data_IF_770104375634
#
_entry.id   IF_770104375634
#
_cell.length_a   1.000
_cell.length_b   1.000
_cell.length_c   1.000
_cell.angle_alpha   90.00
_cell.angle_beta   90.00
_cell.angle_gamma   90.00
#
_symmetry.space_group_name_H-M   'P 1'
#
loop_
_entity.id
_entity.type
_entity.pdbx_description
1 polymer ?
#
# COMPACT_ATOMS: atom_id res chain seq x y z
N UNK A 1 -3.85 -12.24 -34.82
CA UNK A 1 -5.19 -11.72 -33.60
C UNK A 1 -5.37 -12.82 -32.49
N UNK A 2 -5.23 -13.85 -32.99
CA UNK A 2 -5.73 -15.28 -31.78
C UNK A 2 -4.95 -15.11 -30.26
N UNK A 3 -3.51 -14.63 -30.42
CA UNK A 3 -2.60 -14.93 -29.23
C UNK A 3 -3.30 -13.93 -28.45
N UNK A 4 -3.74 -12.39 -28.40
CA UNK A 4 -3.36 -11.82 -27.87
C UNK A 4 -4.90 -12.11 -27.02
N UNK A 5 -6.20 -12.62 -27.75
CA UNK A 5 -7.30 -13.11 -26.77
C UNK A 5 -7.37 -14.27 -25.44
N UNK A 6 -6.42 -14.81 -25.58
CA UNK A 6 -5.77 -15.76 -24.69
C UNK A 6 -5.35 -15.53 -23.45
N UNK A 7 -4.17 -14.42 -23.66
CA UNK A 7 -3.96 -13.79 -22.12
C UNK A 7 -5.13 -12.83 -22.22
N UNK A 8 -5.83 -12.15 -22.68
CA UNK A 8 -6.71 -11.17 -22.10
C UNK A 8 -7.73 -12.03 -21.07
N UNK A 9 -8.54 -13.28 -21.59
CA UNK A 9 -9.11 -14.04 -21.05
C UNK A 9 -8.39 -15.01 -19.99
N UNK A 10 -7.20 -15.32 -19.67
CA UNK A 10 -6.24 -15.98 -18.72
C UNK A 10 -5.86 -14.39 -17.52
N UNK A 11 -6.02 -13.04 -17.77
CA UNK A 11 -5.89 -11.75 -17.04
C UNK A 11 -7.23 -12.14 -16.45
N UNK A 12 -8.13 -11.97 -17.05
CA UNK A 12 -9.52 -11.68 -16.37
C UNK A 12 -9.66 -13.08 -15.49
N UNK A 13 -9.74 -14.21 -15.93
CA UNK A 13 -9.45 -15.15 -14.81
C UNK A 13 -8.36 -14.84 -13.55
N UNK A 14 -7.13 -14.27 -13.54
CA UNK A 14 -6.67 -14.16 -12.98
C UNK A 14 -7.30 -13.04 -11.62
N UNK A 15 -7.68 -12.02 -12.30
CA UNK A 15 -8.65 -11.13 -11.44
C UNK A 15 -9.66 -11.63 -10.62
N UNK A 16 -10.60 -12.12 -11.14
CA UNK A 16 -11.93 -12.85 -10.31
C UNK A 16 -11.11 -13.95 -9.25
N UNK A 17 -10.14 -14.64 -9.51
CA UNK A 17 -9.20 -15.34 -8.68
C UNK A 17 -8.53 -14.70 -7.56
N UNK A 18 -8.07 -13.73 -7.71
CA UNK A 18 -7.43 -12.76 -7.17
C UNK A 18 -8.59 -12.28 -5.99
N UNK A 19 -9.64 -12.11 -6.47
CA UNK A 19 -10.79 -11.37 -5.57
C UNK A 19 -11.27 -12.23 -4.95
N UNK A 20 -11.41 -13.34 -5.48
CA UNK A 20 -11.99 -14.52 -4.52
C UNK A 20 -10.78 -14.84 -3.17
N UNK A 21 -9.72 -14.36 -3.50
CA UNK A 21 -8.43 -14.68 -2.21
C UNK A 21 -8.24 -13.92 -1.52
N UNK A 22 -8.94 -12.46 -1.86
CA UNK A 22 -8.44 -11.64 -0.82
C UNK A 22 -9.85 -11.21 -0.14
N UNK A 23 -10.85 -12.07 0.18
CA UNK A 23 -12.09 -11.91 1.20
C UNK A 23 -11.16 -13.05 2.04
N UNK A 24 -10.86 -14.31 2.31
CA UNK A 24 -10.56 -14.76 3.50
C UNK A 24 -9.23 -14.26 3.34
N UNK A 25 -8.11 -12.95 3.48
CA UNK A 25 -7.39 -12.35 4.02
C UNK A 25 -7.46 -11.28 4.65
N UNK A 26 -8.92 -10.51 4.30
CA UNK A 26 -9.86 -9.70 4.89
C UNK A 26 -10.00 -9.86 5.61
N UNK A 27 -10.95 -11.49 6.11
CA UNK A 27 -11.70 -11.52 7.02
C UNK A 27 -10.75 -12.01 8.50
N UNK A 28 -9.95 -12.38 8.32
CA UNK A 28 -8.39 -12.64 8.97
C UNK A 28 -7.92 -11.80 9.18
N UNK A 29 -7.32 -10.46 8.65
CA UNK A 29 -6.60 -9.51 8.96
C UNK A 29 -7.83 -8.52 10.00
N UNK A 30 -9.26 -8.22 9.58
CA UNK A 30 -9.65 -7.31 10.54
C UNK A 30 -9.42 -7.85 12.33
N UNK A 31 -10.06 -9.07 12.33
CA UNK A 31 -9.36 -9.29 14.07
C UNK A 31 -8.41 -9.49 14.63
N UNK A 32 -6.89 -9.33 13.69
CA UNK A 32 -5.66 -8.90 14.18
C UNK A 32 -5.43 -7.51 14.35
N UNK A 33 -6.40 -6.99 13.63
CA UNK A 33 -5.78 -4.92 14.06
C UNK A 33 -6.43 -5.15 15.47
N UNK A 34 -7.91 -5.30 15.57
CA UNK A 34 -8.36 -5.30 16.94
C UNK A 34 -7.67 -5.83 18.18
N UNK A 35 -6.65 -7.10 18.05
CA UNK A 35 -5.90 -7.35 18.82
C UNK A 35 -4.40 -6.27 19.42
N UNK A 36 -3.89 -5.90 18.18
CA UNK A 36 -3.24 -5.24 18.14
C UNK A 36 -3.24 -3.53 18.89
N UNK A 37 -4.20 -3.26 19.01
CA UNK A 37 -4.56 -1.99 19.72
C UNK A 37 -4.76 -1.88 21.24
N UNK A 38 -4.67 -3.21 21.59
CA UNK A 38 -4.25 -3.43 23.33
C UNK A 38 -2.76 -3.67 23.19
N UNK A 39 -1.97 -3.39 22.31
CA UNK A 39 -0.34 -3.72 22.66
C UNK A 39 0.36 -2.56 22.90
N UNK A 40 0.90 -2.52 24.10
CA UNK A 40 1.52 -1.18 24.61
C UNK A 40 2.69 -1.07 23.43
N UNK A 41 3.01 0.37 22.80
CA UNK A 41 4.25 0.78 21.95
C UNK A 41 3.89 0.78 20.56
N UNK A 42 2.73 0.38 20.25
CA UNK A 42 1.94 0.27 18.92
C UNK A 42 1.06 1.96 18.33
N UNK A 43 1.40 2.63 18.01
CA UNK A 43 0.87 4.06 17.16
C UNK A 43 -0.80 3.68 16.51
N UNK A 44 -1.68 3.95 17.46
CA UNK A 44 -3.15 3.65 17.00
C UNK A 44 -3.24 4.34 15.61
N UNK A 45 -2.88 5.20 15.56
CA UNK A 45 -2.86 5.91 14.54
C UNK A 45 -2.62 5.50 13.21
N UNK A 46 -1.83 4.37 12.86
CA UNK A 46 -0.78 3.56 11.60
C UNK A 46 -1.65 2.32 11.71
N UNK A 47 -2.57 1.96 13.01
CA UNK A 47 -3.05 0.74 12.88
C UNK A 47 -4.53 0.78 12.48
N UNK A 48 -4.96 2.34 12.12
CA UNK A 48 -6.20 2.91 11.60
C UNK A 48 -5.92 3.37 10.08
N UNK A 49 -4.98 3.79 10.11
CA UNK A 49 -4.54 4.57 8.44
C UNK A 49 -4.36 3.25 7.60
N UNK A 50 -3.73 1.59 8.10
CA UNK A 50 -3.40 0.83 7.70
C UNK A 50 -4.90 -0.09 7.26
N UNK A 51 -5.99 0.23 8.26
CA UNK A 51 -7.06 0.00 8.49
C UNK A 51 -7.72 0.15 7.41
N UNK A 52 -8.13 1.80 7.19
CA UNK A 52 -8.41 2.27 6.00
C UNK A 52 -8.11 2.12 4.72
N UNK A 53 -6.48 2.11 4.52
CA UNK A 53 -6.39 1.75 2.90
C UNK A 53 -6.09 0.06 3.03
N UNK A 54 -6.68 -0.66 3.69
CA UNK A 54 -6.96 -2.33 3.31
C UNK A 54 -8.06 -1.99 2.53
N UNK A 55 -9.49 -1.06 3.85
CA UNK A 55 -10.50 -1.32 3.49
C UNK A 55 -10.76 -0.93 1.64
N UNK A 56 -10.09 0.16 1.81
CA UNK A 56 -10.07 0.84 -0.05
C UNK A 56 -9.31 -0.36 -1.06
N UNK A 57 -8.42 -0.84 -0.34
CA UNK A 57 -7.52 -1.62 -1.22
C UNK A 57 -8.65 -3.37 -1.75
N UNK A 58 -9.40 -3.32 -0.37
CA UNK A 58 -10.31 -4.92 -0.76
C UNK A 58 -11.40 -4.65 -1.64
N UNK A 59 -12.25 -3.08 -1.56
CA UNK A 59 -13.68 -2.84 -2.04
C UNK A 59 -13.07 -2.79 -3.91
N UNK A 60 -11.58 -1.83 -3.92
CA UNK A 60 -11.48 -1.85 -5.17
C UNK A 60 -10.75 -3.36 -5.92
N UNK A 61 -10.26 -3.86 -5.16
CA UNK A 61 -9.85 -5.75 -5.61
C UNK A 61 -11.29 -6.14 -6.13
N UNK A 62 -12.38 -6.33 -5.26
CA UNK A 62 -13.51 -6.97 -5.35
C UNK A 62 -14.68 -6.40 -6.76
N UNK A 63 -14.30 -4.60 -7.04
CA UNK A 63 -14.67 -4.50 -7.87
C UNK A 63 -13.97 -4.72 -9.39
N UNK A 64 -12.74 -4.61 -9.18
CA UNK A 64 -12.03 -5.57 -10.34
C UNK A 64 -12.48 -6.98 -10.81
N UNK A 65 -12.58 -7.45 -9.66
CA UNK A 65 -13.05 -9.18 -10.16
C UNK A 65 -14.43 -9.12 -10.74
N UNK A 66 -15.44 -8.66 -10.37
CA UNK A 66 -16.90 -8.49 -10.19
C UNK A 66 -17.09 -8.04 -12.25
N UNK A 67 -16.03 -7.04 -12.19
CA UNK A 67 -16.02 -6.33 -13.49
C UNK A 67 -15.46 -7.33 -14.71
N UNK A 68 -14.49 -7.71 -13.76
CA UNK A 68 -13.84 -9.65 -14.88
C UNK A 68 -14.78 -10.23 -15.25
N UNK A 69 -15.68 -10.49 -13.81
CA UNK A 69 -16.60 -11.91 -14.49
C UNK A 69 -17.51 -11.54 -15.22
N UNK A 70 -18.30 -9.89 -15.08
CA UNK A 70 -18.96 -9.89 -15.80
C UNK A 70 -18.53 -9.95 -17.41
N UNK A 71 -17.33 -9.65 -17.30
CA UNK A 71 -16.59 -9.25 -19.08
C UNK A 71 -16.40 -10.56 -19.34
N UNK A 72 -15.99 -11.82 -18.32
CA UNK A 72 -15.86 -13.09 -19.09
C UNK A 72 -17.46 -13.71 -19.45
N UNK A 73 -18.20 -13.78 -18.41
CA UNK A 73 -19.59 -13.94 -18.86
C UNK A 73 -20.24 -13.47 -20.14
N UNK A 74 -20.29 -11.93 -20.58
CA UNK A 74 -20.72 -11.14 -21.30
C UNK A 74 -20.00 -11.72 -22.71
N UNK A 75 -19.00 -11.59 -22.65
CA UNK A 75 -18.06 -11.84 -24.34
C UNK A 75 -17.70 -13.32 -24.30
N UNK A 76 -18.20 -14.36 -23.90
CA UNK A 76 -17.83 -15.60 -23.84
C UNK A 76 -17.99 -16.11 -25.00
N UNK A 77 -18.74 -15.44 -25.46
CA UNK A 77 -19.24 -16.26 -27.36
C UNK A 77 -19.05 -14.93 -28.22
N UNK A 78 -18.57 -13.79 -27.65
CA UNK A 78 -18.09 -12.98 -28.85
C UNK A 78 -16.42 -12.83 -29.03
N UNK A 79 -16.46 -12.25 -30.50
CA UNK A 79 -15.08 -12.58 -30.72
C UNK A 79 -14.01 -11.21 -30.14
N UNK A 80 -14.24 -10.12 -29.13
CA UNK A 80 -13.56 -9.76 -28.83
C UNK A 80 -14.14 -8.64 -28.19
N UNK A 81 -13.45 -8.52 -27.00
CA UNK A 81 -13.67 -7.39 -25.17
C UNK A 81 -13.65 -5.94 -26.41
N UNK A 82 -14.96 -5.15 -25.86
CA UNK A 82 -14.93 -3.90 -26.41
C UNK A 82 -13.17 -2.76 -25.65
N UNK A 83 -12.27 -2.29 -26.38
CA UNK A 83 -11.10 -1.40 -25.93
C UNK A 83 -11.64 -0.39 -24.81
N UNK A 84 -12.75 0.15 -25.01
CA UNK A 84 -12.81 0.78 -23.25
C UNK A 84 -13.23 0.07 -22.47
N UNK A 85 -13.69 -1.48 -22.18
CA UNK A 85 -13.55 -2.16 -21.10
C UNK A 85 -12.26 -2.33 -20.69
N UNK A 86 -11.51 -3.12 -21.69
CA UNK A 86 -10.22 -3.17 -21.43
C UNK A 86 -9.15 -2.15 -20.73
N UNK A 87 -9.56 -0.78 -21.32
CA UNK A 87 -8.52 -0.17 -20.64
C UNK A 87 -9.15 0.79 -18.92
N UNK A 88 -10.66 0.48 -19.04
CA UNK A 88 -11.27 0.79 -17.58
C UNK A 88 -10.61 -0.49 -16.41
N UNK A 89 -10.57 -1.77 -17.04
CA UNK A 89 -9.90 -2.91 -16.52
C UNK A 89 -8.75 -2.61 -16.03
N UNK A 90 -8.27 -2.28 -17.09
CA UNK A 90 -6.16 -2.00 -16.63
C UNK A 90 -6.33 -1.16 -15.49
N UNK A 91 -7.12 0.52 -15.95
CA UNK A 91 -7.00 1.34 -14.87
C UNK A 91 -7.28 1.13 -13.35
N UNK A 92 -8.40 0.15 -13.39
CA UNK A 92 -8.61 -0.40 -11.83
C UNK A 92 -7.27 -1.27 -11.57
N UNK A 93 -6.90 -2.35 -12.05
CA UNK A 93 -6.18 -2.54 -11.77
C UNK A 93 -4.83 -2.60 -11.35
N UNK A 94 -4.18 -1.01 -12.23
CA UNK A 94 -3.06 -0.29 -11.91
C UNK A 94 -4.10 0.44 -10.66
N UNK A 95 -4.67 0.81 -10.08
CA UNK A 95 -5.35 1.18 -9.26
C UNK A 95 -5.42 0.33 -7.32
N UNK A 96 -5.68 -0.76 -7.60
CA UNK A 96 -5.58 -1.74 -6.98
C UNK A 96 -4.48 -2.55 -6.45
N UNK A 97 -3.37 -2.32 -7.60
CA UNK A 97 -2.04 -2.74 -7.38
C UNK A 97 -1.20 -1.26 -6.71
N UNK A 98 -1.63 0.07 -6.64
CA UNK A 98 -1.31 1.08 -6.15
C UNK A 98 -1.36 1.04 -4.62
N UNK A 99 -3.13 0.69 -4.17
CA UNK A 99 -3.48 0.69 -3.13
C UNK A 99 -3.28 -0.19 -2.31
N UNK A 100 -2.44 -1.95 -2.73
CA UNK A 100 -2.12 -3.28 -2.43
C UNK A 100 -0.59 -2.44 -2.04
N UNK A 101 0.24 -1.94 -2.49
CA UNK A 101 1.75 -1.62 -2.20
C UNK A 101 1.57 -0.70 -0.78
N UNK A 102 0.91 0.28 -1.16
CA UNK A 102 0.50 1.46 0.05
C UNK A 102 0.26 0.85 1.47
N UNK A 103 -1.12 -0.07 1.30
CA UNK A 103 -1.35 -0.91 2.28
C UNK A 103 -0.24 -1.66 2.68
N UNK A 104 0.66 -2.03 1.69
CA UNK A 104 1.46 -2.96 2.61
C UNK A 104 3.11 -2.55 3.23
N UNK A 105 3.19 -1.28 2.39
CA UNK A 105 4.46 -0.21 3.07
C UNK A 105 3.60 0.29 4.38
N UNK A 106 2.43 0.23 4.89
CA UNK A 106 1.82 1.17 6.03
C UNK A 106 2.04 -0.35 7.12
N UNK A 107 1.59 -1.34 6.38
CA UNK A 107 1.76 -2.48 7.30
C UNK A 107 3.46 -3.06 8.11
N UNK A 108 4.31 -2.98 7.16
CA UNK A 108 5.77 -2.60 7.66
C UNK A 108 6.09 -1.59 8.62
N UNK A 109 5.33 -0.64 8.52
CA UNK A 109 5.32 0.41 9.44
C UNK A 109 5.29 -0.47 11.07
N UNK A 110 4.09 -0.91 11.15
CA UNK A 110 3.46 -1.56 11.93
C UNK A 110 4.57 -2.54 12.94
N UNK A 111 4.82 -3.01 12.46
CA UNK A 111 6.28 -4.15 12.98
C UNK A 111 7.48 -3.94 12.62
N UNK A 112 7.50 -2.66 11.99
CA UNK A 112 9.24 -2.24 12.65
C UNK A 112 9.05 -0.39 12.64
N UNK A 113 8.68 -0.07 14.04
CA UNK A 113 8.12 1.08 14.66
C UNK A 113 10.13 1.88 14.65
N UNK A 114 10.91 1.38 14.90
CA UNK A 114 12.40 1.66 14.71
C UNK A 114 13.28 1.98 13.48
N UNK A 115 12.25 1.62 12.39
CA UNK A 115 12.53 2.33 11.06
C UNK A 115 12.32 3.88 10.88
N UNK A 116 11.48 3.84 11.37
CA UNK A 116 10.93 5.67 11.49
C UNK A 116 11.37 6.33 12.44
N UNK A 117 12.03 5.64 13.72
CA UNK A 117 12.79 6.35 14.32
C UNK A 117 14.04 6.53 14.27
N UNK A 118 14.90 5.51 13.72
CA UNK A 118 16.40 6.31 13.03
C UNK A 118 16.27 7.10 12.48
N UNK A 119 15.46 7.28 11.57
CA UNK A 119 15.91 8.56 10.56
C UNK A 119 15.95 9.68 11.35
N UNK A 120 14.72 10.06 12.64
CA UNK A 120 14.71 11.14 13.07
C UNK A 120 15.71 10.97 14.74
N UNK A 121 16.61 10.20 14.98
CA UNK A 121 17.33 10.27 15.62
C UNK A 121 18.69 10.94 15.41
N UNK A 122 18.91 10.63 14.17
CA UNK A 122 20.04 10.78 13.16
C UNK A 122 19.64 11.90 13.08
N UNK A 123 18.66 12.22 12.45
CA UNK A 123 18.80 13.71 12.38
C UNK A 123 19.22 14.59 12.83
N UNK A 124 18.67 14.36 14.55
CA UNK A 124 18.90 15.44 15.98
C UNK A 124 20.14 14.92 16.32
N UNK A 125 20.87 13.88 16.30
CA UNK A 125 22.28 13.51 16.50
C UNK A 125 23.33 14.29 15.50
N UNK A 126 22.71 14.42 14.55
CA UNK A 126 23.69 15.36 13.32
C UNK A 126 23.51 17.22 13.56
N UNK A 127 22.29 17.13 14.41
CA UNK A 127 22.10 18.98 14.30
C UNK A 127 22.68 19.21 15.64
N UNK A 128 22.48 18.08 17.04
CA UNK A 128 23.55 18.26 18.50
C UNK A 128 24.65 18.13 18.42
N UNK A 129 25.27 17.57 16.90
CA UNK A 129 27.15 17.95 16.90
C UNK A 129 26.95 18.64 15.96
N UNK A 130 26.30 19.42 15.31
CA UNK A 130 26.49 20.69 15.06
C UNK A 130 26.76 21.53 16.06
N UNK A 131 25.91 21.83 16.70
CA UNK A 131 25.53 22.66 17.84
C UNK A 131 26.94 22.80 18.91
N UNK A 132 27.45 21.57 19.04
CA UNK A 132 28.35 20.93 19.82
C UNK A 132 30.41 21.44 19.54
N UNK A 133 30.10 21.89 18.27
CA UNK A 133 31.57 22.17 17.33
C UNK A 133 32.05 23.19 18.47
N UNK A 134 33.46 22.87 18.77
CA UNK A 134 34.02 24.13 19.26
C UNK A 134 34.58 25.31 18.75
N UNK A 135 34.51 25.50 17.88
CA UNK A 135 34.54 26.51 16.84
C UNK A 135 33.91 27.62 16.99
N UNK A 136 32.13 27.65 17.41
CA UNK A 136 31.91 28.50 17.70
C UNK A 136 31.96 29.45 19.33
N UNK A 137 32.80 28.72 20.06
CA UNK A 137 33.42 29.15 21.26
C UNK A 137 34.71 30.21 21.04
N UNK A 138 35.33 29.90 20.07
CA UNK A 138 36.74 30.34 19.84
C UNK A 138 36.09 32.12 19.01
N UNK A 139 35.19 31.98 18.55
CA UNK A 139 35.08 33.42 17.95
C UNK A 139 34.25 34.68 18.71
N UNK A 140 33.35 34.26 20.19
CA UNK A 140 32.93 35.13 21.12
C UNK A 140 34.05 35.89 21.89
N UNK A 141 34.98 35.00 22.17
CA UNK A 141 36.70 35.66 22.91
C UNK A 141 37.13 36.38 22.24
N UNK A 142 37.21 36.72 21.02
CA UNK A 142 37.89 37.89 20.22
C UNK A 142 37.33 38.85 19.88
N UNK A 143 35.86 39.62 20.35
CA UNK A 143 35.38 40.83 20.26
C UNK A 143 35.00 41.45 21.46
N UNK A 144 36.31 40.71 22.64
CA UNK A 144 35.61 41.98 23.90
C UNK A 144 36.88 41.97 24.33
N UNK A 145 38.37 42.20 23.64
CA UNK A 145 39.66 43.01 23.53
C UNK A 145 39.83 43.76 22.77
#
# INVERSE_FOLDING_TARGET
>A
MRKNRKLEWLSLQLFVAFAVLTIPVYLTGSPASHKMREMPGISRDTIHQHSNAADFAFWTMEGLGAFSLYALYKFRSSAAIPPRLTTALLALAVTALGLMIWTANLGGKIRHPEIGASGAVEHLGLVSQRTSSPQHAKGLIRATS
#
